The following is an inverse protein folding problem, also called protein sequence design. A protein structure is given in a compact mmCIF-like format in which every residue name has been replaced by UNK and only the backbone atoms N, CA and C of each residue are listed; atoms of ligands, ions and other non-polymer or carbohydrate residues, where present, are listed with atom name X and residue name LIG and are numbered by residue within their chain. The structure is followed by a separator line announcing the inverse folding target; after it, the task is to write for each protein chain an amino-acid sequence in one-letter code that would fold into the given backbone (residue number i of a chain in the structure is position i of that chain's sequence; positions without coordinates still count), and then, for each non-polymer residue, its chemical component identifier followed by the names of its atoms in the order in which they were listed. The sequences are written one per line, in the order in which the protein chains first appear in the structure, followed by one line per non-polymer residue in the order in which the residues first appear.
data_IF_302310606163
#
_entry.id   IF_302310606163
#
_cell.length_a   1.000
_cell.length_b   1.000
_cell.length_c   1.000
_cell.angle_alpha   90.00
_cell.angle_beta   90.00
_cell.angle_gamma   90.00
#
_symmetry.space_group_name_H-M   'P 1'
#
loop_
_entity.id
_entity.type
_entity.pdbx_description
1 polymer ?
#
# COMPACT_ATOMS: atom_id res chain seq x y z
N UNK A 1 8.58 31.84 11.69
CA UNK A 1 9.63 31.36 10.47
C UNK A 1 7.88 30.43 9.50
N UNK A 2 7.71 30.56 8.13
CA UNK A 2 6.91 30.36 7.36
C UNK A 2 7.10 28.22 7.39
N UNK A 3 6.19 27.80 7.67
CA UNK A 3 5.45 26.55 7.18
C UNK A 3 6.12 26.39 5.99
N UNK A 4 6.81 24.83 6.05
CA UNK A 4 7.91 24.46 4.79
C UNK A 4 6.72 23.62 4.18
N UNK A 5 6.19 23.84 2.91
CA UNK A 5 4.99 22.95 2.07
C UNK A 5 6.04 22.02 1.09
N UNK A 6 5.86 20.62 0.90
CA UNK A 6 6.43 20.07 0.66
C UNK A 6 5.39 19.66 -1.11
N UNK A 7 5.67 19.28 -1.90
CA UNK A 7 5.33 19.03 -3.17
C UNK A 7 5.54 17.80 -4.00
N UNK A 8 5.47 17.29 -5.29
CA UNK A 8 5.66 15.80 -5.68
C UNK A 8 7.26 16.45 -6.34
N UNK A 9 7.76 17.79 -6.34
CA UNK A 9 8.89 18.21 -6.80
C UNK A 9 10.54 17.85 -5.74
N UNK A 10 9.73 17.41 -4.40
CA UNK A 10 10.25 17.27 -3.23
C UNK A 10 10.47 15.64 -2.87
N UNK A 11 9.69 15.03 -3.84
CA UNK A 11 9.43 13.75 -3.07
C UNK A 11 9.15 12.56 -4.32
N UNK A 12 10.83 12.00 -4.52
CA UNK A 12 10.86 11.11 -5.74
C UNK A 12 10.64 9.86 -5.47
N UNK A 13 9.68 9.38 -6.08
CA UNK A 13 9.23 7.74 -6.04
C UNK A 13 10.40 6.98 -6.14
N UNK A 14 11.52 7.38 -6.77
CA UNK A 14 12.43 6.32 -7.11
C UNK A 14 13.49 5.85 -5.83
N UNK A 15 13.30 6.11 -4.80
CA UNK A 15 13.68 5.36 -3.61
C UNK A 15 12.45 4.50 -2.87
N UNK A 16 11.69 4.45 -3.80
CA UNK A 16 10.40 3.11 -3.59
C UNK A 16 10.22 2.13 -4.59
N UNK A 17 11.30 2.56 -5.66
CA UNK A 17 11.32 1.74 -6.58
C UNK A 17 12.04 0.20 -6.10
N UNK A 18 11.38 -0.70 -6.71
CA UNK A 18 12.24 -2.16 -6.13
C UNK A 18 11.84 -2.74 -4.80
N UNK A 19 11.22 -2.14 -3.96
CA UNK A 19 10.59 -2.15 -2.87
C UNK A 19 8.77 -2.63 -2.90
N UNK A 20 8.72 -3.75 -2.05
CA UNK A 20 7.90 -4.07 -1.48
C UNK A 20 6.91 -3.00 -0.85
N UNK A 21 5.86 -2.33 -1.15
CA UNK A 21 5.10 -1.59 -0.27
C UNK A 21 3.81 -2.71 0.20
N UNK A 22 4.30 -2.73 2.04
CA UNK A 22 3.20 -3.76 2.28
C UNK A 22 2.13 -2.65 2.87
N UNK A 23 0.92 -2.65 3.15
CA UNK A 23 -0.59 -2.10 3.45
C UNK A 23 -1.08 -3.36 4.41
N UNK A 24 -0.84 -2.88 5.63
CA UNK A 24 -1.60 -3.67 6.64
C UNK A 24 -2.94 -2.98 7.00
N UNK A 25 -4.42 -4.07 6.64
CA UNK A 25 -5.20 -3.42 6.67
C UNK A 25 -6.11 -2.69 5.74
N UNK A 26 -7.46 -2.93 4.80
CA UNK A 26 -7.94 -2.74 3.66
C UNK A 26 -9.50 -1.87 4.08
N UNK A 27 -9.19 -0.66 5.40
CA UNK A 27 -10.31 0.19 5.65
C UNK A 27 -9.78 1.09 4.83
N UNK A 28 -10.62 2.34 4.81
CA UNK A 28 -11.00 3.77 4.35
C UNK A 28 -9.97 3.62 3.77
N UNK A 29 -8.58 4.04 4.62
CA UNK A 29 -7.37 4.69 4.50
C UNK A 29 -6.23 3.72 3.84
N UNK A 30 -6.67 2.04 3.91
CA UNK A 30 -5.78 1.12 3.31
C UNK A 30 -6.30 1.28 2.24
N UNK A 31 -7.64 0.87 2.04
CA UNK A 31 -7.94 1.06 0.26
C UNK A 31 -7.06 2.14 -0.65
N UNK A 32 -7.76 2.95 -0.11
CA UNK A 32 -7.21 4.17 -0.88
C UNK A 32 -5.50 4.50 -1.13
N UNK A 33 -4.71 3.87 -0.16
CA UNK A 33 -3.19 4.01 -0.37
C UNK A 33 -3.07 2.88 -0.98
N UNK A 34 -3.29 1.75 -0.82
CA UNK A 34 -3.19 0.54 -1.76
C UNK A 34 -3.07 0.88 -3.16
N UNK A 35 -4.28 1.29 -3.34
CA UNK A 35 -4.61 1.83 -4.97
C UNK A 35 -4.01 3.01 -5.43
N UNK A 36 -3.86 4.04 -5.18
CA UNK A 36 -2.81 5.03 -5.19
C UNK A 36 -1.41 4.57 -5.29
N UNK A 37 -0.71 3.91 -4.72
CA UNK A 37 0.53 3.36 -4.76
C UNK A 37 0.72 2.60 -5.98
N UNK A 38 -0.21 1.63 -5.98
CA UNK A 38 -0.37 0.50 -6.95
C UNK A 38 -0.37 1.44 -8.45
N UNK A 39 -1.36 2.67 -8.77
CA UNK A 39 -1.53 3.03 -9.74
C UNK A 39 -0.14 4.38 -9.41
N UNK A 40 0.58 4.55 -9.05
CA UNK A 40 1.77 5.37 -8.86
C UNK A 40 3.11 4.44 -9.55
N UNK A 41 2.34 2.75 -9.96
CA UNK A 41 3.26 1.64 -10.40
C UNK A 41 4.41 1.24 -9.34
N UNK A 42 3.85 1.13 -7.88
CA UNK A 42 4.85 0.46 -6.91
C UNK A 42 4.17 -0.77 -6.69
N UNK A 43 4.75 -1.68 -6.36
CA UNK A 43 4.48 -3.07 -5.87
C UNK A 43 4.07 -3.00 -4.28
N UNK A 44 3.14 -3.21 -4.37
CA UNK A 44 1.85 -3.01 -3.25
C UNK A 44 1.29 -4.52 -2.72
N UNK A 45 1.30 -4.86 -1.74
CA UNK A 45 0.50 -6.29 -0.99
C UNK A 45 -0.01 -5.74 0.04
N UNK A 46 -1.10 -6.28 0.25
CA UNK A 46 -2.32 -6.10 1.67
C UNK A 46 -1.95 -6.98 2.35
N UNK A 47 -1.74 -6.91 3.49
CA UNK A 47 -1.80 -7.45 4.98
C UNK A 47 -2.97 -7.84 5.44
N UNK A 48 -3.69 -9.20 5.05
CA UNK A 48 -5.07 -8.96 6.25
C UNK A 48 -5.14 -10.42 7.15
N UNK A 49 -6.48 -10.40 8.37
CA UNK A 49 -5.79 -11.94 8.82
C UNK A 49 -7.31 -12.54 7.63
N UNK A 50 -7.25 -13.89 7.83
CA UNK A 50 -7.52 -14.72 6.79
C UNK A 50 -9.39 -14.87 6.70
N UNK A 51 -9.83 -14.15 7.65
CA UNK A 51 -11.29 -13.68 8.62
C UNK A 51 -11.53 -12.58 8.02
N UNK A 52 -11.24 -11.96 7.05
CA UNK A 52 -11.29 -10.53 7.08
C UNK A 52 -12.08 -10.31 5.88
N UNK A 53 -13.54 -10.07 5.75
CA UNK A 53 -14.35 -9.74 4.59
C UNK A 53 -13.61 -8.77 3.41
N UNK A 54 -12.69 -7.69 3.64
CA UNK A 54 -12.19 -6.89 3.12
C UNK A 54 -11.03 -8.25 1.92
N UNK A 55 -10.72 -8.97 2.17
CA UNK A 55 -9.74 -9.73 1.20
C UNK A 55 -10.62 -10.10 0.07
N UNK A 56 -11.60 -10.22 -0.03
CA UNK A 56 -12.55 -10.46 -1.68
C UNK A 56 -12.16 -9.21 -2.44
N UNK A 57 -12.45 -7.99 -1.63
CA UNK A 57 -12.47 -6.69 -2.53
C UNK A 57 -10.98 -6.37 -3.07
N UNK A 58 -10.41 -6.51 -2.01
CA UNK A 58 -8.51 -5.96 -2.43
C UNK A 58 -8.15 -6.73 -3.46
N UNK A 59 -8.69 -8.61 -3.54
CA UNK A 59 -8.57 -9.03 -4.37
C UNK A 59 -9.21 -9.22 -6.06
N UNK A 60 -10.83 -8.66 -5.71
CA UNK A 60 -11.00 -7.97 -6.93
C UNK A 60 -10.45 -6.46 -7.52
N UNK A 61 -9.81 -6.18 -7.05
CA UNK A 61 -9.23 -4.74 -7.41
C UNK A 61 -7.70 -5.14 -7.74
N UNK A 62 -7.55 -6.22 -8.35
CA UNK A 62 -6.02 -6.70 -8.69
C UNK A 62 -4.82 -6.40 -7.37
N UNK A 63 -4.98 -6.56 -5.94
CA UNK A 63 -3.77 -6.09 -4.96
C UNK A 63 -3.66 -8.01 -4.36
N UNK A 64 -2.41 -8.10 -4.46
CA UNK A 64 -2.12 -9.36 -3.90
C UNK A 64 -2.36 -9.15 -2.52
N UNK A 65 -3.12 -10.42 -1.49
CA UNK A 65 -3.56 -9.96 -0.32
C UNK A 65 -3.27 -11.63 0.15
N UNK A 66 -2.31 -11.10 1.26
CA UNK A 66 -1.65 -12.38 2.06
C UNK A 66 -1.60 -12.30 3.59
N UNK A 67 -1.36 -12.90 4.62
CA UNK A 67 -1.56 -12.94 5.93
C UNK A 67 -0.42 -11.67 6.41
N UNK A 68 -1.37 -11.28 7.42
CA UNK A 68 -0.66 -9.76 8.02
C UNK A 68 1.19 -10.22 8.44
N UNK A 69 1.82 -11.11 8.87
CA UNK A 69 3.06 -11.55 9.45
C UNK A 69 3.78 -11.73 7.96
N UNK A 70 3.01 -12.09 6.89
CA UNK A 70 3.94 -12.47 5.70
C UNK A 70 4.06 -11.13 5.47
N UNK A 71 3.01 -9.97 5.36
CA UNK A 71 2.99 -8.82 4.42
C UNK A 71 3.86 -7.94 5.41
N UNK A 72 4.21 -8.27 6.74
CA UNK A 72 5.72 -7.52 7.38
C UNK A 72 6.60 -7.90 6.87
N UNK A 73 6.86 -9.25 6.86
CA UNK A 73 8.17 -9.98 6.56
C UNK A 73 8.40 -9.68 4.76
N UNK A 74 7.80 -9.43 4.20
CA UNK A 74 8.00 -9.25 2.42
C UNK A 74 7.94 -7.47 1.96
N UNK A 75 7.39 -6.80 2.49
CA UNK A 75 7.48 -5.65 2.45
C UNK A 75 8.14 -4.62 3.96
#
# INVERSE_FOLDING_TARGET
MPARIYTDRDADLKFLHGKVCAVIGYGAQGHAHALNLKDSGLQVIVGLPAKSKSRALARKQGLEVVATAEAARRG
#
